data_IF_440329569292
#
_entry.id   IF_440329569292
#
_cell.length_a   1.000
_cell.length_b   1.000
_cell.length_c   1.000
_cell.angle_alpha   90.00
_cell.angle_beta   90.00
_cell.angle_gamma   90.00
#
_symmetry.space_group_name_H-M   'P 1'
#
loop_
_entity.id
_entity.type
_entity.pdbx_description
1 polymer ?
#
# COMPACT_ATOMS: atom_id res chain seq x y z
N UNK A 1 21.02 18.49 12.77
CA UNK A 1 20.55 18.46 11.12
C UNK A 1 20.75 17.06 11.23
N UNK A 2 19.93 16.20 11.93
CA UNK A 2 19.78 14.53 11.36
C UNK A 2 18.80 14.97 10.39
N UNK A 3 19.19 14.00 9.16
CA UNK A 3 18.29 14.00 7.94
C UNK A 3 17.13 13.30 8.20
N UNK A 4 15.67 14.11 9.55
CA UNK A 4 14.50 13.60 9.66
C UNK A 4 13.44 13.63 8.76
N UNK A 5 13.64 11.92 7.75
CA UNK A 5 12.69 11.66 7.36
C UNK A 5 11.34 11.28 8.19
N UNK A 6 10.51 11.49 8.05
CA UNK A 6 9.80 10.79 8.91
C UNK A 6 9.35 9.55 8.04
N UNK A 7 8.82 8.85 9.28
CA UNK A 7 8.52 7.38 9.40
C UNK A 7 8.15 6.85 8.81
N UNK A 8 6.77 7.22 8.74
CA UNK A 8 5.29 7.10 8.22
C UNK A 8 5.67 7.66 6.97
N UNK A 9 5.92 8.77 6.38
CA UNK A 9 6.20 9.08 5.34
C UNK A 9 7.39 8.10 4.09
N UNK A 10 8.41 8.16 4.88
CA UNK A 10 9.25 6.89 4.24
C UNK A 10 9.00 5.55 3.97
N UNK A 11 7.82 4.60 4.80
CA UNK A 11 6.74 4.24 4.36
C UNK A 11 5.50 4.10 3.79
N UNK A 12 5.11 4.86 3.54
CA UNK A 12 4.20 5.44 2.24
C UNK A 12 4.75 5.59 1.19
N UNK A 13 6.00 6.17 1.04
CA UNK A 13 6.86 6.69 -0.24
C UNK A 13 7.42 4.75 -0.46
N UNK A 14 7.71 4.11 0.12
CA UNK A 14 7.81 2.98 -0.28
C UNK A 14 6.55 2.10 -0.86
N UNK A 15 5.80 1.95 -0.17
CA UNK A 15 4.41 1.82 -0.48
C UNK A 15 3.75 2.20 -2.35
N UNK A 16 4.14 3.20 -2.12
CA UNK A 16 3.61 4.08 -3.20
C UNK A 16 3.88 3.92 -4.23
N UNK A 17 5.69 4.17 -4.47
CA UNK A 17 6.67 3.41 -5.26
C UNK A 17 6.65 1.90 -6.08
N UNK A 18 5.88 1.25 -4.97
CA UNK A 18 5.33 -0.62 -4.95
C UNK A 18 4.53 -0.52 -6.08
N UNK A 19 3.63 0.04 -5.77
CA UNK A 19 2.11 0.13 -5.94
C UNK A 19 1.94 1.02 -7.00
N UNK A 20 2.58 2.27 -7.37
CA UNK A 20 2.38 3.25 -8.15
C UNK A 20 2.97 3.52 -9.52
N UNK A 21 3.91 1.99 -9.29
CA UNK A 21 4.26 1.99 -10.57
C UNK A 21 4.12 1.45 -11.86
N UNK A 22 2.26 1.44 -11.77
CA UNK A 22 1.43 0.82 -12.77
C UNK A 22 0.70 2.55 -12.82
N UNK A 23 0.78 2.47 -14.30
CA UNK A 23 0.71 3.57 -14.56
C UNK A 23 -1.35 3.53 -14.43
N UNK A 24 -2.10 4.23 -13.89
CA UNK A 24 -3.51 4.91 -13.43
C UNK A 24 -4.31 4.69 -11.76
N UNK A 25 -3.38 4.21 -10.97
CA UNK A 25 -3.60 4.68 -9.61
C UNK A 25 -3.18 5.70 -9.00
N UNK A 26 -4.27 6.06 -7.93
CA UNK A 26 -3.81 7.65 -7.26
C UNK A 26 -4.58 7.15 -5.93
N UNK A 27 -3.38 8.07 -5.29
CA UNK A 27 -3.56 7.73 -4.13
C UNK A 27 -4.73 8.83 -3.60
N UNK A 28 -5.59 8.60 -3.04
CA UNK A 28 -7.10 9.57 -2.39
C UNK A 28 -6.75 9.87 -1.00
N UNK A 29 -6.11 8.67 -0.38
CA UNK A 29 -6.70 8.69 1.27
C UNK A 29 -5.33 8.21 1.77
N UNK A 30 -4.82 8.79 2.94
CA UNK A 30 -4.00 8.50 4.41
C UNK A 30 -4.63 8.15 5.28
N UNK A 31 -4.61 6.97 6.13
CA UNK A 31 -5.04 7.70 7.76
C UNK A 31 -3.91 7.05 8.19
N UNK A 32 -3.80 8.08 8.80
CA UNK A 32 -2.34 7.81 9.82
C UNK A 32 -2.75 7.19 10.94
N UNK A 33 -2.10 6.05 11.51
CA UNK A 33 -2.52 5.87 13.16
C UNK A 33 -2.05 6.82 14.10
N UNK A 34 -3.50 6.64 15.26
CA UNK A 34 -3.54 7.31 16.49
C UNK A 34 -2.92 6.12 17.30
N UNK A 35 -1.29 6.33 17.04
CA UNK A 35 -0.37 5.48 18.33
C UNK A 35 0.13 6.70 19.31
N UNK A 36 0.29 5.31 20.73
CA UNK A 36 1.14 6.15 21.88
C UNK A 36 2.25 6.32 21.80
N UNK A 37 3.21 5.73 20.27
CA UNK A 37 4.22 6.11 20.05
C UNK A 37 4.70 5.88 18.60
N UNK A 38 5.80 7.03 17.98
CA UNK A 38 6.09 7.00 16.98
C UNK A 38 6.96 6.07 15.89
N UNK A 39 6.55 4.12 16.91
CA UNK A 39 6.89 3.39 16.10
C UNK A 39 6.40 2.60 15.96
N UNK A 40 5.38 2.29 16.16
CA UNK A 40 4.01 1.33 15.83
C UNK A 40 3.09 2.37 14.69
N UNK A 41 3.22 1.32 13.26
CA UNK A 41 2.46 1.74 12.07
C UNK A 41 1.16 1.43 12.17
N UNK A 42 1.01 0.33 13.12
CA UNK A 42 -0.89 -0.16 13.33
C UNK A 42 -1.65 0.57 13.08
N UNK A 43 -2.29 0.65 12.00
CA UNK A 43 -3.67 1.26 11.75
C UNK A 43 -3.32 2.05 10.79
N UNK A 44 -1.85 2.30 10.48
CA UNK A 44 -1.73 3.76 9.22
C UNK A 44 -2.23 2.32 7.85
N UNK A 45 -2.95 3.78 7.05
CA UNK A 45 -3.83 2.64 5.82
C UNK A 45 -3.55 3.94 4.67
N UNK A 46 -3.59 3.22 3.59
CA UNK A 46 -2.80 3.99 2.29
C UNK A 46 -4.04 3.71 1.64
N UNK A 47 -5.03 4.44 1.03
CA UNK A 47 -6.45 4.06 -0.02
C UNK A 47 -6.18 4.52 -1.49
N UNK A 48 -5.90 3.69 -2.54
CA UNK A 48 -5.47 3.99 -3.67
C UNK A 48 -7.21 3.80 -4.84
N UNK A 49 -7.35 4.93 -5.19
CA UNK A 49 -8.69 4.70 -6.15
C UNK A 49 -8.01 4.31 -8.12
N UNK A 50 -8.50 3.67 -8.95
CA UNK A 50 -8.19 3.89 -9.71
C UNK A 50 -9.64 3.19 -10.98
N UNK A 51 -9.93 3.17 -11.90
CA UNK A 51 -10.54 2.46 -12.70
C UNK A 51 -10.03 1.52 -14.07
N UNK A 52 -10.59 -0.01 -14.58
CA UNK A 52 -10.36 -0.49 -14.94
C UNK A 52 -10.58 0.23 -16.70
N UNK A 53 -9.26 0.40 -17.64
CA UNK A 53 -9.12 1.63 -18.42
C UNK A 53 -10.19 1.18 -19.69
N UNK A 54 -10.53 -0.18 -20.25
CA UNK A 54 -11.20 -0.84 -20.73
C UNK A 54 -12.72 -0.54 -20.74
N UNK A 55 -13.31 -0.31 -19.27
CA UNK A 55 -14.65 -0.66 -19.24
C UNK A 55 -14.81 0.80 -18.13
N UNK A 56 -13.74 1.52 -17.85
CA UNK A 56 -14.13 2.58 -16.82
C UNK A 56 -14.60 1.95 -15.81
N UNK A 57 -14.48 0.77 -15.07
CA UNK A 57 -15.18 0.46 -13.51
C UNK A 57 -14.16 1.02 -12.49
N UNK A 58 -14.90 1.57 -11.78
CA UNK A 58 -14.06 2.25 -10.47
C UNK A 58 -13.43 0.78 -9.94
N UNK A 59 -12.38 1.10 -9.32
CA UNK A 59 -11.59 0.21 -8.39
C UNK A 59 -10.88 0.86 -6.76
N UNK A 60 -10.80 0.44 -5.80
CA UNK A 60 -10.43 1.31 -4.74
C UNK A 60 -9.46 -0.20 -4.22
N UNK A 61 -8.45 0.68 -3.93
CA UNK A 61 -7.66 -0.78 -3.16
C UNK A 61 -7.12 0.10 -2.16
N UNK A 62 -7.33 -0.20 -0.87
CA UNK A 62 -7.08 -0.40 0.26
C UNK A 62 -5.76 -1.03 1.10
N UNK A 63 -4.54 -0.53 1.22
CA UNK A 63 -3.23 -1.25 2.48
C UNK A 63 -3.91 -0.70 3.59
N UNK A 64 -3.49 -1.71 4.52
CA UNK A 64 -3.55 -2.03 5.83
C UNK A 64 -2.34 -2.37 6.36
N UNK A 65 -1.55 -1.31 7.50
CA UNK A 65 -0.36 -2.09 7.95
C UNK A 65 -0.63 -2.25 9.63
N UNK A 66 0.22 -3.05 9.60
CA UNK A 66 -0.17 -3.71 11.16
C UNK A 66 1.42 -4.10 11.39
N UNK A 67 2.36 -3.80 12.85
CA UNK A 67 3.60 -4.04 13.25
C UNK A 67 4.69 -2.58 13.45
N UNK A 68 5.61 -2.89 14.31
CA UNK A 68 6.29 -1.86 14.38
C UNK A 68 7.38 -1.02 12.75
N UNK A 69 7.65 0.28 12.74
CA UNK A 69 8.09 0.45 12.01
C UNK A 69 9.92 -0.17 11.47
N UNK A 70 9.79 -0.90 12.78
CA UNK A 70 11.48 -1.39 13.06
C UNK A 70 11.65 -3.03 12.83
N UNK A 71 10.55 -3.47 11.88
CA UNK A 71 10.12 -5.20 11.93
C UNK A 71 9.55 -5.09 11.01
N UNK A 72 9.19 -6.84 10.25
CA UNK A 72 8.70 -7.13 9.53
C UNK A 72 7.16 -6.28 9.49
N UNK A 73 6.70 -5.61 8.42
CA UNK A 73 5.35 -4.99 8.62
C UNK A 73 4.18 -6.23 7.97
N UNK A 74 3.04 -6.49 8.84
CA UNK A 74 2.18 -7.27 8.58
C UNK A 74 1.45 -6.51 7.33
N UNK A 75 1.47 -6.61 6.10
CA UNK A 75 0.50 -5.94 5.30
C UNK A 75 -0.75 -6.69 4.77
N UNK A 76 -2.22 -6.01 4.97
CA UNK A 76 -3.42 -6.40 4.52
C UNK A 76 -3.78 -5.19 3.10
N UNK A 77 -3.96 -6.74 2.06
CA UNK A 77 -4.73 -5.58 1.01
C UNK A 77 -5.73 -6.06 0.70
N UNK A 78 -6.61 -5.08 0.53
CA UNK A 78 -7.76 -5.05 0.17
C UNK A 78 -8.49 -4.74 -1.19
N UNK A 79 -9.08 -5.08 -2.20
CA UNK A 79 -9.58 -4.56 -3.52
C UNK A 79 -10.80 -4.73 -3.62
N UNK A 80 -11.98 -3.27 -3.77
CA UNK A 80 -13.09 -3.60 -4.34
C UNK A 80 -13.10 -2.61 -5.33
N UNK A 81 -13.78 -3.96 -6.32
CA UNK A 81 -14.08 -3.63 -7.60
C UNK A 81 -15.07 -5.02 -7.84
N UNK A 82 -16.00 -3.61 -8.98
CA UNK A 82 -17.27 -4.62 -8.86
C UNK A 82 -17.39 -5.93 -10.40
N UNK A 83 -16.03 -5.70 -11.05
CA UNK A 83 -15.61 -6.92 -11.88
C UNK A 83 -14.53 -7.56 -10.86
N UNK A 84 -14.88 -8.65 -9.97
CA UNK A 84 -14.57 -9.67 -8.72
C UNK A 84 -13.25 -10.59 -9.85
N UNK A 85 -13.00 -11.06 -11.41
CA UNK A 85 -12.17 -11.69 -11.80
C UNK A 85 -10.77 -11.04 -12.08
N UNK A 86 -11.01 -9.53 -12.32
CA UNK A 86 -10.06 -8.74 -12.38
C UNK A 86 -9.32 -8.10 -11.13
N UNK A 87 -10.48 -8.13 -10.18
CA UNK A 87 -10.41 -7.95 -8.97
C UNK A 87 -9.26 -8.62 -8.14
N UNK A 88 -9.62 -9.87 -7.98
CA UNK A 88 -8.77 -11.27 -8.36
C UNK A 88 -7.67 -10.91 -8.69
N UNK A 89 -7.23 -11.29 -9.90
CA UNK A 89 -5.72 -11.22 -10.70
C UNK A 89 -4.98 -10.05 -10.32
N UNK A 90 -5.54 -9.30 -10.05
CA UNK A 90 -4.88 -7.31 -9.36
C UNK A 90 -4.62 -7.85 -8.19
N UNK A 91 -5.21 -8.30 -7.52
CA UNK A 91 -4.23 -8.83 -6.00
C UNK A 91 -3.61 -9.87 -5.59
N UNK A 92 -3.47 -10.99 -6.66
CA UNK A 92 -2.68 -11.88 -6.50
C UNK A 92 -1.11 -10.85 -7.21
N UNK A 93 -1.81 -10.20 -8.57
CA UNK A 93 -0.46 -9.41 -8.67
C UNK A 93 0.23 -8.58 -7.63
N UNK A 94 -0.47 -7.78 -6.74
CA UNK A 94 0.01 -6.63 -6.06
C UNK A 94 1.08 -7.73 -4.83
N UNK A 95 -0.29 -8.91 -4.32
CA UNK A 95 0.52 -9.80 -3.17
C UNK A 95 1.98 -10.22 -4.05
N UNK A 96 2.38 -10.93 -5.55
CA UNK A 96 3.50 -10.78 -5.89
C UNK A 96 4.57 -10.26 -5.74
N UNK A 97 4.39 -9.01 -6.27
CA UNK A 97 5.09 -7.64 -6.14
C UNK A 97 5.57 -7.63 -4.36
N UNK A 98 4.53 -7.28 -3.55
CA UNK A 98 4.83 -7.01 -2.36
C UNK A 98 6.41 -8.31 -1.67
N UNK A 99 6.17 -9.49 -2.18
CA UNK A 99 6.69 -10.12 -1.91
C UNK A 99 8.04 -10.59 -2.76
N UNK A 100 8.56 -9.99 -3.64
CA UNK A 100 9.90 -9.80 -4.42
C UNK A 100 11.08 -9.29 -4.52
N UNK A 101 10.33 -8.21 -3.61
CA UNK A 101 11.37 -7.04 -3.00
C UNK A 101 11.91 -7.85 -1.62
N UNK A 102 11.82 -8.68 -0.81
CA UNK A 102 12.88 -9.34 0.17
C UNK A 102 13.46 -10.31 -0.48
N UNK A 103 13.60 -10.10 -1.75
CA UNK A 103 14.93 -10.86 -2.39
C UNK A 103 16.02 -10.34 -2.77
N UNK A 104 15.34 -8.70 -3.05
CA UNK A 104 16.68 -7.90 -3.85
C UNK A 104 17.61 -7.32 -2.82
N UNK A 105 17.69 -7.31 -1.21
CA UNK A 105 18.61 -7.21 -0.42
C UNK A 105 19.68 -8.11 -0.58
N UNK A 106 20.51 -7.86 -1.18
CA UNK A 106 22.17 -9.05 -1.14
C UNK A 106 22.52 -8.91 0.53
#
# INVERSE_FOLDING_TARGET
MENGKDKFLSICESITLKVLSNSNLHLVSVDLPVANTLEDATGLRLRFSSKILSSEIPLLITITVQGKCNEDLNLTVKINCEETVFGLNLLNRIANFMVETSSSAS
#
